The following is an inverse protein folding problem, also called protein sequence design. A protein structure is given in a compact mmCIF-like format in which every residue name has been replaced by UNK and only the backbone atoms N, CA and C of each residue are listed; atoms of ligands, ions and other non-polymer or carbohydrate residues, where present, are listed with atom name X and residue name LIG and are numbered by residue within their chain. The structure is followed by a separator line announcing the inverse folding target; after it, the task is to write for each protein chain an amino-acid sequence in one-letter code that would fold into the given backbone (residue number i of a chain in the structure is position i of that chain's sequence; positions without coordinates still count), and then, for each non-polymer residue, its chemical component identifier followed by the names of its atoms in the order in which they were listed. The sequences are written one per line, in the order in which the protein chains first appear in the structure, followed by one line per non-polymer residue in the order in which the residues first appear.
data_IF_396255682345
#
_entry.id   IF_396255682345
#
_cell.length_a   1.000
_cell.length_b   1.000
_cell.length_c   1.000
_cell.angle_alpha   90.00
_cell.angle_beta   90.00
_cell.angle_gamma   90.00
#
_symmetry.space_group_name_H-M   'P 1'
#
loop_
_entity.id
_entity.type
_entity.pdbx_description
1 polymer ?
#
# COMPACT_ATOMS: atom_id res chain seq x y z
N UNK A 1 16.73 2.73 0.12
CA UNK A 1 16.18 2.92 -1.08
C UNK A 1 14.85 3.47 -0.83
N UNK A 2 14.46 4.55 -2.01
CA UNK A 2 13.33 4.92 -1.87
C UNK A 2 12.67 3.79 -2.70
N UNK A 3 11.12 3.33 -1.73
CA UNK A 3 10.35 2.95 -2.29
C UNK A 3 9.32 3.47 -3.27
N UNK A 4 8.96 2.01 -4.78
CA UNK A 4 8.03 2.68 -5.59
C UNK A 4 6.98 3.16 -4.80
N UNK A 5 6.41 4.45 -5.05
CA UNK A 5 4.88 4.98 -5.17
C UNK A 5 3.71 3.89 -5.02
N UNK A 6 2.84 4.15 -4.34
CA UNK A 6 1.77 3.19 -4.34
C UNK A 6 0.82 2.90 -5.68
N UNK A 7 0.55 4.49 -6.07
CA UNK A 7 0.49 4.73 -7.68
C UNK A 7 1.02 3.88 -8.72
N UNK A 8 2.53 3.50 -8.47
CA UNK A 8 3.36 2.99 -9.93
C UNK A 8 3.25 1.23 -8.93
N UNK A 9 2.85 0.74 -8.44
CA UNK A 9 2.68 -0.49 -8.04
C UNK A 9 1.81 -1.17 -9.09
N UNK A 10 2.23 -2.32 -9.57
CA UNK A 10 1.82 -3.18 -10.34
C UNK A 10 1.49 -4.35 -10.00
N UNK A 11 0.65 -5.04 -10.99
CA UNK A 11 0.53 -6.67 -10.37
C UNK A 11 1.81 -7.57 -10.58
N UNK A 12 2.86 -7.72 -11.53
CA UNK A 12 4.03 -8.07 -11.14
C UNK A 12 4.95 -7.69 -9.91
N UNK A 13 4.33 -6.45 -9.47
CA UNK A 13 5.03 -6.33 -8.07
C UNK A 13 4.20 -6.95 -6.84
N UNK A 14 2.95 -6.99 -7.05
CA UNK A 14 2.07 -8.21 -6.03
C UNK A 14 2.50 -9.77 -6.68
N UNK A 15 2.17 -9.62 -7.26
CA UNK A 15 2.36 -11.48 -7.71
C UNK A 15 4.51 -12.02 -6.88
N UNK A 16 5.07 -11.14 -7.50
CA UNK A 16 6.20 -10.79 -6.64
C UNK A 16 6.64 -10.63 -5.17
N UNK A 17 5.30 -10.40 -4.76
CA UNK A 17 4.97 -10.02 -3.14
C UNK A 17 4.48 -11.80 -2.66
N UNK A 18 3.59 -12.65 -3.50
CA UNK A 18 3.70 -13.90 -3.18
C UNK A 18 1.75 -14.65 -3.29
N UNK A 19 1.24 -13.27 -3.59
CA UNK A 19 -0.19 -13.59 -4.11
C UNK A 19 0.23 -14.31 -5.61
N UNK A 20 -0.89 -14.92 -6.12
CA UNK A 20 -1.12 -16.06 -7.07
C UNK A 20 -1.65 -14.54 -8.24
N UNK A 21 -1.22 -14.96 -9.40
CA UNK A 21 -2.07 -13.95 -10.56
C UNK A 21 -2.98 -13.38 -10.50
N UNK A 22 -4.22 -14.52 -9.78
CA UNK A 22 -5.26 -13.85 -9.87
C UNK A 22 -5.98 -13.01 -8.59
N UNK A 23 -5.37 -13.54 -7.59
CA UNK A 23 -5.38 -12.31 -6.55
C UNK A 23 -5.01 -11.07 -6.71
N UNK A 24 -3.42 -11.35 -7.39
CA UNK A 24 -2.85 -10.18 -7.35
C UNK A 24 -3.42 -9.02 -8.58
N UNK A 25 -4.28 -9.53 -9.35
CA UNK A 25 -5.28 -9.02 -10.52
C UNK A 25 -6.18 -8.12 -9.55
N UNK A 26 -6.88 -9.10 -8.26
CA UNK A 26 -7.86 -8.44 -7.92
C UNK A 26 -7.41 -7.63 -7.11
N UNK A 27 -6.23 -7.75 -6.07
CA UNK A 27 -5.95 -6.56 -4.81
C UNK A 27 -5.57 -5.37 -6.29
N UNK A 28 -4.64 -5.70 -6.94
CA UNK A 28 -4.35 -4.41 -7.99
C UNK A 28 -5.39 -3.40 -8.41
N UNK A 29 -6.59 -4.34 -9.08
CA UNK A 29 -7.77 -3.33 -9.10
C UNK A 29 -8.84 -2.45 -8.13
N UNK A 30 -8.41 -3.46 -6.83
CA UNK A 30 -9.23 -2.96 -5.70
C UNK A 30 -8.03 -1.54 -5.00
N UNK A 31 -6.76 -1.71 -5.04
CA UNK A 31 -5.77 -0.84 -5.06
C UNK A 31 -6.13 0.34 -5.20
N UNK A 32 -6.01 0.28 -6.97
CA UNK A 32 -6.09 1.51 -8.08
C UNK A 32 -7.71 1.82 -8.09
N UNK A 33 -8.38 1.23 -7.13
CA UNK A 33 -10.07 2.30 -7.17
C UNK A 33 -9.71 2.76 -5.55
N UNK A 34 -9.11 2.31 -4.63
CA UNK A 34 -8.42 2.81 -3.01
C UNK A 34 -7.79 4.10 -3.72
N UNK A 35 -7.00 4.45 -4.30
CA UNK A 35 -5.81 5.27 -4.82
C UNK A 35 -6.25 6.19 -5.76
N UNK A 36 -7.28 6.11 -6.85
CA UNK A 36 -7.85 7.08 -7.77
C UNK A 36 -8.61 7.86 -6.96
N UNK A 37 -9.41 7.58 -6.08
CA UNK A 37 -10.01 8.76 -4.94
C UNK A 37 -9.31 9.51 -4.30
N UNK A 38 -8.06 9.63 -4.35
CA UNK A 38 -7.40 10.82 -4.16
C UNK A 38 -5.85 10.81 -5.05
N UNK A 39 -5.89 12.42 -5.62
CA UNK A 39 -4.46 12.69 -6.47
C UNK A 39 -3.41 12.67 -5.10
N UNK A 40 -1.84 12.52 -5.14
CA UNK A 40 -1.21 12.02 -4.04
C UNK A 40 -0.49 13.26 -3.27
N UNK A 41 -0.60 13.95 -2.90
CA UNK A 41 -0.24 14.76 -1.93
C UNK A 41 0.59 13.62 -0.86
N UNK A 42 1.88 14.06 -0.35
CA UNK A 42 1.94 13.15 1.18
C UNK A 42 1.08 13.55 2.33
N UNK A 43 0.09 14.79 2.61
CA UNK A 43 -0.97 14.85 3.17
C UNK A 43 -1.82 13.44 2.96
N UNK A 44 -2.06 12.98 1.82
CA UNK A 44 -2.82 12.30 0.77
C UNK A 44 -2.47 10.79 1.29
N UNK A 45 -1.42 10.16 1.79
CA UNK A 45 -0.70 9.51 2.27
C UNK A 45 -1.48 8.71 3.75
N UNK A 46 -1.79 9.45 4.08
CA UNK A 46 -2.75 9.28 5.64
C UNK A 46 -4.12 8.75 5.14
N UNK A 47 -4.84 9.16 4.16
CA UNK A 47 -5.91 9.42 3.76
C UNK A 47 -5.88 7.98 2.92
N UNK A 48 -5.31 7.37 2.25
CA UNK A 48 -5.07 6.27 1.09
C UNK A 48 -4.70 5.34 2.10
N UNK A 49 -3.67 5.17 3.24
CA UNK A 49 -3.81 4.27 4.07
C UNK A 49 -4.42 3.93 5.07
N UNK A 50 -5.61 4.90 5.32
CA UNK A 50 -6.68 4.88 6.01
C UNK A 50 -8.44 4.13 5.22
N UNK A 51 -8.40 4.64 3.95
CA UNK A 51 -8.79 3.49 2.86
C UNK A 51 -9.00 2.05 3.07
N UNK A 52 -7.21 2.08 2.52
CA UNK A 52 -7.17 0.81 2.45
C UNK A 52 -7.28 -0.37 3.84
N UNK A 53 -7.60 0.24 5.02
CA UNK A 53 -7.51 0.02 6.07
C UNK A 53 -9.14 -0.15 6.00
N UNK A 54 -10.19 0.97 5.96
CA UNK A 54 -11.32 0.84 5.97
C UNK A 54 -11.89 -0.42 5.02
N UNK A 55 -11.53 -0.47 3.83
CA UNK A 55 -11.71 -1.24 3.06
C UNK A 55 -11.31 -2.41 2.87
N UNK A 56 -10.71 -2.78 4.06
CA UNK A 56 -9.99 -4.23 4.37
C UNK A 56 -9.38 -4.92 3.06
N UNK A 57 -8.92 -4.20 2.13
CA UNK A 57 -7.70 -4.70 1.44
C UNK A 57 -6.31 -5.40 2.20
N UNK A 58 -6.13 -5.08 2.63
CA UNK A 58 -5.38 -6.01 3.53
C UNK A 58 -6.14 -6.87 4.27
N UNK A 59 -5.74 -8.17 4.69
CA UNK A 59 -6.14 -9.14 5.07
C UNK A 59 -4.44 -9.70 5.81
N UNK A 60 -4.82 -10.32 7.17
CA UNK A 60 -3.68 -10.87 7.89
C UNK A 60 -3.04 -12.11 7.49
N UNK A 61 -3.72 -12.54 6.65
CA UNK A 61 -3.54 -14.05 5.69
C UNK A 61 -2.69 -13.70 5.49
N UNK A 62 -2.20 -12.25 3.94
CA UNK A 62 -1.35 -12.04 3.19
C UNK A 62 -0.30 -12.35 3.27
N UNK A 63 0.48 -12.04 2.51
CA UNK A 63 2.00 -12.32 2.71
C UNK A 63 2.83 -10.97 3.41
N UNK A 64 3.68 -11.12 4.04
CA UNK A 64 4.04 -10.00 4.66
C UNK A 64 5.02 -9.28 3.76
N UNK A 65 5.85 -9.76 2.73
CA UNK A 65 6.09 -8.66 1.61
C UNK A 65 5.04 -8.08 0.94
N UNK A 66 3.70 -8.22 0.80
CA UNK A 66 2.79 -7.70 0.13
C UNK A 66 2.25 -6.31 1.00
N UNK A 67 2.16 -6.59 2.50
CA UNK A 67 1.94 -5.55 3.39
C UNK A 67 2.99 -4.63 3.37
N UNK A 68 4.57 -4.97 3.08
CA UNK A 68 5.62 -4.35 3.35
C UNK A 68 5.41 -3.22 1.96
N UNK A 69 5.15 -4.13 0.97
CA UNK A 69 5.22 -3.36 -0.31
C UNK A 69 4.10 -2.52 -0.35
N UNK A 70 2.57 -2.37 0.20
CA UNK A 70 2.07 -1.64 -0.07
C UNK A 70 2.43 -0.06 0.93
N UNK A 71 2.50 -0.44 2.34
CA UNK A 71 2.67 0.06 3.10
C UNK A 71 3.73 1.34 2.68
N UNK A 72 5.18 0.49 2.58
CA UNK A 72 6.30 1.75 2.08
C UNK A 72 5.86 2.35 0.56
N UNK A 73 4.61 1.93 0.03
CA UNK A 73 4.43 2.35 -1.41
C UNK A 73 3.86 3.56 -0.92
N UNK A 74 2.79 3.36 -0.21
CA UNK A 74 1.62 4.71 0.48
C UNK A 74 2.83 5.63 1.35
N UNK A 75 4.19 4.89 1.34
CA UNK A 75 4.55 6.23 2.15
C UNK A 75 5.67 6.23 1.63
N UNK A 76 6.04 6.54 0.36
CA UNK A 76 7.53 6.59 -0.04
C UNK A 76 7.79 7.81 -0.18
N UNK A 77 7.06 8.82 -0.64
CA UNK A 77 7.43 10.51 0.28
C UNK A 77 6.86 10.78 1.04
N UNK A 78 6.85 10.42 2.61
CA UNK A 78 6.61 10.64 3.62
C UNK A 78 7.89 11.47 4.63
N UNK A 79 7.39 12.98 4.50
CA UNK A 79 8.55 13.34 5.48
C UNK A 79 7.95 13.31 6.76
N UNK A 80 9.33 12.43 7.68
CA UNK A 80 8.79 12.08 8.97
C UNK A 80 9.06 13.93 9.78
N UNK A 81 9.93 14.50 9.13
CA UNK A 81 10.20 15.81 10.48
C UNK A 81 9.26 15.96 10.10
N UNK A 82 8.29 17.01 9.08
CA UNK A 82 7.28 17.68 9.37
C UNK A 82 5.79 16.88 9.98
N UNK A 83 5.58 15.67 9.57
CA UNK A 83 4.48 15.29 9.65
C UNK A 83 4.52 14.21 11.44
N UNK A 84 5.80 13.62 11.47
CA UNK A 84 5.93 12.56 12.40
C UNK A 84 5.95 11.42 11.69
N UNK A 85 6.07 10.21 12.87
CA UNK A 85 6.52 8.67 12.26
C UNK A 85 4.93 8.80 11.57
N UNK A 86 5.21 7.93 10.17
CA UNK A 86 3.74 7.11 9.74
C UNK A 86 3.23 6.29 10.62
N UNK A 87 1.87 6.16 10.29
CA UNK A 87 1.33 4.90 11.01
C UNK A 87 1.56 4.13 10.65
N UNK A 88 1.91 2.84 11.41
CA UNK A 88 2.92 1.72 11.25
C UNK A 88 1.72 0.49 11.37
N UNK A 89 1.29 -0.43 10.76
CA UNK A 89 0.40 -1.44 10.69
C UNK A 89 0.48 -2.79 9.89
N UNK A 90 1.62 -3.76 10.03
CA UNK A 90 1.22 -4.78 9.94
C UNK A 90 1.26 -6.02 10.52
N UNK A 91 1.36 -7.46 10.03
CA UNK A 91 1.52 -8.76 10.90
C UNK A 91 3.18 -8.51 10.63
N UNK A 92 4.36 -8.71 11.80
CA UNK A 92 5.40 -8.93 11.94
C UNK A 92 5.82 -10.54 11.47
N UNK A 93 5.16 -11.42 11.19
CA UNK A 93 5.29 -12.44 11.12
C UNK A 93 4.60 -12.78 9.84
#
# INVERSE_FOLDING_TARGET
MRSKSVSKIGVEDIIGAGLTIQEAQTFHAKLKLAIESFDIPAKNAKEVWRKIWTEKLLEPTHPHALHQLVYYGVYANWDSVSNGPPLYWFPSK
#
